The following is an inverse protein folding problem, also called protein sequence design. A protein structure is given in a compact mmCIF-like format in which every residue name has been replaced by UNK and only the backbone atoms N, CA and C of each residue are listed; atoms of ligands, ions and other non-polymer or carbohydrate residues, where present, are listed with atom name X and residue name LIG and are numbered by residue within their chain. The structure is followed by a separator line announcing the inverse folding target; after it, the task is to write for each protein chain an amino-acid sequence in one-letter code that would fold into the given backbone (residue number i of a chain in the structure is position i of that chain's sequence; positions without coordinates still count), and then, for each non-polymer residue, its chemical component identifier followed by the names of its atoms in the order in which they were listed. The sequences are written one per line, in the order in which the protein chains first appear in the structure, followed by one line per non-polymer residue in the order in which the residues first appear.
data_IF_891622468482
#
_entry.id   IF_891622468482
#
_cell.length_a   1.000
_cell.length_b   1.000
_cell.length_c   1.000
_cell.angle_alpha   90.00
_cell.angle_beta   90.00
_cell.angle_gamma   90.00
#
_symmetry.space_group_name_H-M   'P 1'
#
loop_
_entity.id
_entity.type
_entity.pdbx_description
1 polymer ?
#
# COMPACT_ATOMS: atom_id res chain seq x y z
N UNK A 1 17.09 -7.46 -4.54
CA UNK A 1 16.22 -8.98 -3.15
C UNK A 1 16.37 -8.46 -2.28
N UNK A 2 18.24 -8.38 -1.81
CA UNK A 2 18.38 -8.52 -0.62
C UNK A 2 18.19 -7.52 0.54
N UNK A 3 17.52 -6.55 -0.17
CA UNK A 3 16.75 -5.30 0.85
C UNK A 3 15.33 -5.94 1.22
N UNK A 4 14.77 -6.08 0.54
CA UNK A 4 13.48 -7.18 0.80
C UNK A 4 13.64 -8.29 1.33
N UNK A 5 14.21 -9.08 1.57
CA UNK A 5 14.42 -10.26 2.68
C UNK A 5 15.09 -9.54 3.67
N UNK A 6 16.01 -8.77 4.26
CA UNK A 6 16.02 -7.93 5.11
C UNK A 6 15.04 -7.33 5.80
N UNK A 7 14.25 -6.55 4.90
CA UNK A 7 12.95 -5.79 5.93
C UNK A 7 12.04 -6.82 6.20
N UNK A 8 11.54 -7.91 4.97
CA UNK A 8 10.44 -8.24 5.04
C UNK A 8 10.64 -9.97 5.74
N UNK A 9 11.92 -10.59 5.69
CA UNK A 9 12.13 -11.56 6.38
C UNK A 9 12.55 -11.43 7.41
N UNK A 10 13.88 -10.86 7.73
CA UNK A 10 14.66 -10.62 9.34
C UNK A 10 14.22 -9.57 9.89
N UNK A 11 13.41 -8.50 9.79
CA UNK A 11 12.73 -7.91 10.41
C UNK A 11 10.85 -7.63 10.76
N UNK A 12 10.75 -7.75 10.02
CA UNK A 12 9.06 -7.60 9.97
C UNK A 12 8.28 -8.99 10.16
N UNK A 13 9.39 -10.31 9.48
CA UNK A 13 8.82 -11.63 9.91
C UNK A 13 8.75 -11.63 11.95
N UNK A 14 10.22 -11.31 12.11
CA UNK A 14 10.28 -11.41 13.41
C UNK A 14 9.71 -10.46 14.32
N UNK A 15 9.44 -9.19 14.24
CA UNK A 15 9.03 -8.01 14.93
C UNK A 15 7.73 -7.89 14.90
N UNK A 16 6.82 -8.66 13.40
CA UNK A 16 5.93 -8.37 13.70
C UNK A 16 5.09 -9.35 13.37
N UNK A 17 4.89 -10.33 12.36
CA UNK A 17 4.33 -11.51 11.77
C UNK A 17 4.73 -12.78 13.09
N UNK A 18 5.31 -12.36 13.60
CA UNK A 18 5.92 -13.96 14.81
C UNK A 18 5.00 -13.87 16.32
N UNK A 19 4.47 -12.15 16.25
CA UNK A 19 3.39 -12.50 17.29
C UNK A 19 1.99 -12.61 17.30
N UNK A 20 1.39 -14.06 18.20
CA UNK A 20 -0.01 -14.75 18.10
C UNK A 20 -0.99 -13.54 18.10
N UNK A 21 -0.88 -12.37 18.58
CA UNK A 21 -2.26 -11.38 18.53
C UNK A 21 -2.00 -10.81 17.50
N UNK A 22 -1.22 -10.65 16.39
CA UNK A 22 -1.00 -10.01 15.24
C UNK A 22 -1.78 -11.23 14.44
N UNK A 23 -0.60 -12.46 14.43
CA UNK A 23 -1.41 -13.28 13.37
C UNK A 23 -2.53 -13.87 13.88
N UNK A 24 -3.24 -13.61 14.99
CA UNK A 24 -4.84 -13.35 15.26
C UNK A 24 -5.74 -12.35 14.18
N UNK A 25 -5.19 -11.13 14.58
CA UNK A 25 -6.08 -9.98 13.71
C UNK A 25 -5.47 -10.55 12.32
N UNK A 26 -4.31 -11.12 11.78
CA UNK A 26 -4.85 -11.07 10.09
C UNK A 26 -5.48 -12.39 9.90
N UNK A 27 -5.62 -13.41 10.60
CA UNK A 27 -6.66 -14.21 10.46
C UNK A 27 -7.97 -13.93 10.30
N UNK A 28 -8.68 -13.04 11.49
CA UNK A 28 -9.97 -11.86 11.50
C UNK A 28 -10.00 -10.94 10.13
N UNK A 29 -8.69 -10.63 9.67
CA UNK A 29 -8.88 -9.17 8.69
C UNK A 29 -9.43 -9.92 7.04
N UNK A 30 -8.86 -11.44 7.49
CA UNK A 30 -8.78 -11.95 6.04
C UNK A 30 -9.95 -12.79 6.24
N UNK A 31 -10.64 -13.00 6.63
CA UNK A 31 -12.25 -13.57 7.12
C UNK A 31 -13.50 -12.35 6.67
N UNK A 32 -12.88 -11.27 6.93
CA UNK A 32 -13.50 -9.96 7.17
C UNK A 32 -13.81 -9.18 6.35
N UNK A 33 -12.50 -9.07 5.79
CA UNK A 33 -11.68 -8.56 4.53
C UNK A 33 -11.43 -6.66 5.53
N UNK A 34 -11.77 -6.59 6.85
CA UNK A 34 -11.52 -5.28 7.42
C UNK A 34 -9.96 -5.87 8.36
N UNK A 35 -9.65 -4.35 8.53
CA UNK A 35 -9.20 -3.72 7.57
C UNK A 35 -8.98 -3.53 6.08
N UNK A 36 -9.08 -3.24 4.88
CA UNK A 36 -8.60 -3.21 3.82
C UNK A 36 -7.09 -3.60 3.29
N UNK A 37 -6.92 -4.36 3.01
CA UNK A 37 -5.39 -4.57 2.45
C UNK A 37 -5.05 -4.21 1.54
N UNK A 38 -5.61 -3.24 0.81
CA UNK A 38 -4.95 -2.66 -0.70
C UNK A 38 -4.05 -2.13 -0.52
N UNK A 39 -2.45 -2.54 -1.64
CA UNK A 39 -1.66 -1.65 -1.41
C UNK A 39 -2.10 -0.74 -2.54
N UNK A 40 -2.06 0.81 -1.99
CA UNK A 40 -2.48 2.05 -2.97
C UNK A 40 -1.19 2.55 -3.32
N UNK A 41 -1.21 3.29 -4.43
CA UNK A 41 -0.19 4.14 -5.18
C UNK A 41 -0.54 5.49 -5.17
N UNK A 42 -1.03 6.03 -4.15
CA UNK A 42 -1.62 7.28 -3.74
C UNK A 42 -1.10 7.79 -2.97
N UNK A 43 -0.71 8.96 -2.52
CA UNK A 43 -0.54 9.72 -1.23
C UNK A 43 -1.80 9.75 -0.03
N UNK A 44 -2.88 9.72 -1.05
CA UNK A 44 -3.87 9.85 0.08
C UNK A 44 -4.42 8.36 0.70
N UNK A 45 -3.81 7.51 0.74
CA UNK A 45 -3.91 5.98 0.95
C UNK A 45 -4.60 4.98 0.93
N UNK A 46 -5.99 5.80 0.72
CA UNK A 46 -7.49 5.43 0.60
C UNK A 46 -7.65 4.61 -0.27
N UNK A 47 -8.18 3.30 -0.41
CA UNK A 47 -8.28 2.75 -1.43
C UNK A 47 -9.38 3.30 -2.68
N UNK A 48 -10.44 4.18 -2.09
CA UNK A 48 -11.55 4.67 -2.38
C UNK A 48 -11.49 5.89 -3.33
N UNK A 49 -10.31 5.82 -3.05
CA UNK A 49 -9.65 7.39 -4.20
C UNK A 49 -9.07 7.06 -4.90
N UNK A 50 -8.60 5.68 -5.36
CA UNK A 50 -8.25 5.07 -7.02
C UNK A 50 -9.16 4.40 -7.25
N UNK A 51 -10.23 3.97 -6.61
CA UNK A 51 -11.18 3.27 -7.23
C UNK A 51 -12.01 3.79 -8.06
N UNK A 52 -12.57 2.91 -9.30
CA UNK A 52 -13.94 3.54 -9.53
C UNK A 52 -15.43 3.34 -8.45
N UNK A 53 -16.13 3.83 -8.74
CA UNK A 53 -17.07 4.51 -7.74
C UNK A 53 -18.06 2.92 -8.30
N UNK A 54 -19.59 2.77 -7.85
CA UNK A 54 -20.06 2.08 -8.48
C UNK A 54 -20.47 2.32 -9.95
N UNK A 55 -20.83 3.53 -10.38
CA UNK A 55 -20.90 3.83 -11.58
C UNK A 55 -19.49 4.08 -12.50
N UNK A 56 -19.05 3.25 -12.44
CA UNK A 56 -17.37 2.98 -13.26
C UNK A 56 -16.70 4.46 -13.34
N UNK A 57 -16.61 5.31 -12.77
CA UNK A 57 -16.24 6.25 -12.87
C UNK A 57 -15.08 6.72 -11.79
N UNK A 58 -13.84 7.24 -11.67
CA UNK A 58 -13.15 8.11 -10.79
C UNK A 58 -13.74 9.16 -10.47
N UNK A 59 -13.70 9.53 -9.09
CA UNK A 59 -14.15 10.83 -8.23
C UNK A 59 -12.85 11.62 -7.51
N UNK A 60 -13.12 12.60 -7.10
CA UNK A 60 -11.63 14.02 -6.58
C UNK A 60 -10.50 14.21 -6.92
N UNK A 61 -9.62 14.83 -6.12
CA UNK A 61 -7.97 15.03 -6.33
C UNK A 61 -7.43 14.77 -8.30
N UNK A 62 -7.53 13.28 -8.21
CA UNK A 62 -7.24 12.49 -9.06
C UNK A 62 -7.81 11.80 -10.16
N UNK A 63 -9.50 12.18 -10.13
CA UNK A 63 -9.67 11.35 -11.45
C UNK A 63 -9.20 11.70 -12.82
N UNK A 64 -8.75 13.02 -13.31
CA UNK A 64 -8.34 13.42 -14.30
C UNK A 64 -7.07 11.89 -14.90
N UNK A 65 -5.89 12.06 -13.63
CA UNK A 65 -4.77 11.73 -13.93
C UNK A 65 -5.12 9.80 -14.07
N UNK A 66 -6.42 9.13 -12.30
CA UNK A 66 -6.78 8.08 -12.53
C UNK A 66 -7.16 7.30 -14.17
N UNK A 67 -8.12 8.60 -14.61
CA UNK A 67 -8.65 7.90 -16.10
C UNK A 67 -7.76 7.53 -17.32
N UNK A 68 -6.72 7.96 -17.05
CA UNK A 68 -5.91 8.01 -18.40
C UNK A 68 -4.51 7.20 -17.97
N UNK A 69 -4.62 6.60 -16.73
CA UNK A 69 -3.78 5.37 -16.25
C UNK A 69 -4.00 4.33 -17.21
N UNK A 70 -2.58 3.42 -17.93
CA UNK A 70 -2.75 2.25 -18.42
C UNK A 70 -3.29 1.06 -17.90
N UNK A 71 -3.15 1.08 -16.21
CA UNK A 71 -3.67 0.48 -15.24
C UNK A 71 -3.84 0.99 -13.85
N UNK A 72 -4.67 0.16 -12.90
CA UNK A 72 -5.07 0.81 -11.66
C UNK A 72 -3.99 1.21 -10.99
N UNK A 73 -4.19 1.82 -10.13
CA UNK A 73 -3.10 2.71 -9.24
C UNK A 73 -3.16 2.00 -7.99
N UNK A 74 -3.74 0.44 -7.74
CA UNK A 74 -3.70 0.16 -6.86
C UNK A 74 -3.52 -1.19 -7.10
N UNK A 75 -3.34 -2.42 -6.38
CA UNK A 75 -2.81 -3.85 -5.65
C UNK A 75 -3.54 -4.49 -4.53
N UNK A 76 -4.74 -5.24 -4.69
CA UNK A 76 -5.20 -5.85 -4.13
C UNK A 76 -4.26 -7.39 -3.90
N UNK A 77 -4.94 -7.72 -2.44
CA UNK A 77 -4.03 -9.31 -1.93
C UNK A 77 -4.53 -10.10 -3.49
N UNK A 78 -3.53 -11.15 -3.64
CA UNK A 78 -3.36 -12.22 -4.64
C UNK A 78 -5.00 -13.19 -3.51
N UNK A 79 -6.13 -13.97 -3.99
CA UNK A 79 -6.48 -14.55 -3.43
C UNK A 79 -5.50 -15.76 -2.88
N UNK A 80 -6.13 -16.35 -1.42
CA UNK A 80 -5.42 -17.01 -0.75
C UNK A 80 -4.48 -16.14 0.11
N UNK A 81 -4.11 -14.64 0.33
CA UNK A 81 -2.75 -14.38 0.77
C UNK A 81 -2.98 -14.62 2.35
N UNK A 82 -1.91 -15.09 3.08
CA UNK A 82 -2.12 -14.73 3.94
C UNK A 82 -0.39 -13.91 4.22
N UNK A 83 -0.58 -12.43 5.17
CA UNK A 83 -0.06 -11.69 5.19
C UNK A 83 0.86 -11.93 6.34
N UNK A 84 0.94 -12.54 7.31
CA UNK A 84 1.67 -13.30 8.53
C UNK A 84 3.17 -14.33 7.78
N UNK A 85 2.47 -14.86 6.77
CA UNK A 85 3.13 -15.84 6.30
C UNK A 85 4.17 -15.15 4.84
N UNK A 86 5.71 -14.67 5.37
CA UNK A 86 6.56 -14.40 4.33
C UNK A 86 6.39 -14.78 3.04
N UNK A 87 6.18 -16.03 3.24
CA UNK A 87 6.52 -16.29 1.32
C UNK A 87 4.73 -16.02 1.15
N UNK A 88 4.17 -16.39 1.10
CA UNK A 88 2.77 -15.69 0.42
C UNK A 88 2.51 -14.70 0.36
N UNK A 89 3.23 -13.48 1.57
CA UNK A 89 3.20 -11.92 1.37
C UNK A 89 3.85 -11.38 0.31
N UNK A 90 5.05 -11.96 0.33
CA UNK A 90 6.15 -11.93 -0.85
C UNK A 90 5.60 -12.29 -2.17
N UNK A 91 4.63 -13.02 -2.27
CA UNK A 91 4.24 -13.01 -3.66
C UNK A 91 3.32 -12.14 -4.44
N UNK A 92 2.60 -11.50 -3.15
CA UNK A 92 1.58 -10.38 -3.49
C UNK A 92 2.43 -8.75 -3.61
N UNK A 93 3.81 -8.62 -2.53
CA UNK A 93 4.66 -7.56 -2.79
C UNK A 93 5.59 -7.59 -4.23
N UNK A 94 5.19 -8.88 -4.82
CA UNK A 94 6.45 -8.83 -5.85
C UNK A 94 5.34 -8.98 -6.90
N UNK A 95 4.22 -8.89 -7.35
CA UNK A 95 2.92 -8.54 -7.85
C UNK A 95 2.69 -6.87 -7.82
N UNK A 96 2.76 -6.31 -6.63
CA UNK A 96 2.64 -5.19 -6.74
C UNK A 96 3.93 -4.12 -7.29
N UNK A 97 5.34 -4.71 -6.94
CA UNK A 97 5.96 -4.11 -7.52
C UNK A 97 6.15 -3.99 -8.48
N UNK A 98 5.82 -5.63 -9.58
CA UNK A 98 6.02 -5.37 -11.22
C UNK A 98 4.58 -4.59 -11.96
N UNK A 99 3.68 -4.50 -10.90
CA UNK A 99 2.20 -3.58 -11.42
C UNK A 99 3.20 -1.97 -11.22
N UNK A 100 3.45 -1.78 -10.27
CA UNK A 100 4.29 -0.61 -10.33
C UNK A 100 5.49 -0.29 -11.41
N UNK A 101 6.10 -1.13 -11.65
CA UNK A 101 6.94 -1.03 -12.76
C UNK A 101 6.75 -0.58 -14.10
N UNK A 102 5.66 -1.12 -14.01
CA UNK A 102 4.78 -1.33 -15.67
C UNK A 102 3.93 0.14 -15.49
N UNK A 103 3.77 1.10 -14.78
CA UNK A 103 3.12 2.31 -14.80
C UNK A 103 4.49 3.17 -14.32
N UNK A 104 5.55 2.78 -14.33
CA UNK A 104 6.58 3.69 -14.18
C UNK A 104 7.26 3.68 -15.77
N UNK A 105 6.98 2.91 -16.20
CA UNK A 105 7.50 2.74 -17.67
C UNK A 105 6.91 3.51 -18.93
N UNK A 106 5.56 3.87 -18.76
CA UNK A 106 4.57 4.28 -19.20
C UNK A 106 4.34 6.42 -18.71
N UNK A 107 4.28 6.50 -19.85
CA UNK A 107 4.48 8.13 -19.53
C UNK A 107 3.78 9.13 -18.33
N UNK A 108 2.29 8.69 -18.65
CA UNK A 108 0.95 8.94 -17.94
C UNK A 108 1.30 8.78 -16.44
N UNK A 109 1.57 6.98 -16.33
CA UNK A 109 1.99 6.33 -14.98
C UNK A 109 3.20 7.20 -14.03
N UNK A 110 4.10 7.16 -14.95
CA UNK A 110 4.79 7.95 -14.38
C UNK A 110 5.01 9.19 -13.46
N UNK A 111 4.20 9.84 -14.27
CA UNK A 111 4.16 11.60 -13.95
C UNK A 111 3.18 11.60 -13.09
N UNK A 112 1.99 10.45 -12.82
CA UNK A 112 0.99 10.15 -11.79
C UNK A 112 2.03 9.86 -10.30
N UNK A 113 2.91 8.53 -10.54
CA UNK A 113 3.56 8.03 -9.24
C UNK A 113 4.61 9.13 -8.71
N UNK A 114 5.35 9.74 -10.00
CA UNK A 114 6.32 10.72 -9.28
C UNK A 114 5.30 12.05 -8.78
N UNK A 115 4.24 12.17 -9.20
CA UNK A 115 3.66 13.49 -8.51
C UNK A 115 3.49 12.83 -6.89
N UNK A 116 2.61 11.81 -6.86
CA UNK A 116 2.17 11.37 -5.76
C UNK A 116 3.56 11.25 -4.86
N UNK A 117 4.65 10.08 -5.36
CA UNK A 117 5.84 10.23 -5.06
C UNK A 117 6.64 11.59 -4.06
N UNK A 118 6.84 12.59 -4.59
CA UNK A 118 7.03 13.67 -4.13
C UNK A 118 6.39 14.54 -3.15
N UNK A 119 4.89 14.14 -2.97
CA UNK A 119 3.66 14.50 -1.87
C UNK A 119 4.55 13.34 -0.45
N UNK A 120 4.18 12.38 -0.79
CA UNK A 120 4.76 11.22 0.46
C UNK A 120 6.20 11.93 1.04
N UNK A 121 7.00 12.19 -0.07
CA UNK A 121 8.52 12.83 0.71
C UNK A 121 8.53 14.50 1.06
N UNK A 122 7.43 14.88 0.78
CA UNK A 122 7.13 16.36 1.50
C UNK A 122 6.86 16.35 2.73
N UNK A 123 6.02 14.65 3.21
CA UNK A 123 5.94 14.92 4.87
C UNK A 123 6.90 14.68 5.70
N UNK A 124 7.80 14.19 5.34
CA UNK A 124 8.85 14.60 6.41
C UNK A 124 9.40 15.82 6.87
N UNK A 125 9.01 16.52 6.47
CA UNK A 125 8.64 18.25 6.55
C UNK A 125 7.97 18.71 7.00
N UNK A 126 6.95 17.84 7.62
CA UNK A 126 5.45 18.27 7.65
C UNK A 126 5.59 18.45 9.35
N UNK A 127 6.01 19.45 9.80
CA UNK A 127 5.51 20.01 10.92
C UNK A 127 3.87 19.43 11.86
N UNK A 128 3.19 18.69 11.16
CA UNK A 128 2.49 18.26 12.40
C UNK A 128 2.51 18.50 13.63
N UNK A 129 1.27 19.09 13.98
CA UNK A 129 1.20 19.22 15.68
C UNK A 129 0.75 17.94 16.41
N UNK A 130 1.91 17.14 16.65
CA UNK A 130 1.91 15.43 16.78
C UNK A 130 1.07 15.86 18.02
N UNK A 131 -0.05 15.35 18.06
CA UNK A 131 -0.80 14.42 19.21
C UNK A 131 -0.67 13.38 18.55
N UNK A 132 0.61 12.27 18.84
CA UNK A 132 0.90 11.11 18.77
C UNK A 132 -0.33 10.05 19.73
N UNK A 133 -1.58 9.40 19.14
CA UNK A 133 -1.83 8.23 19.50
C UNK A 133 -0.92 7.15 19.56
N UNK A 134 -1.24 6.15 20.13
CA UNK A 134 -0.98 4.85 20.25
C UNK A 134 -1.39 3.85 18.99
N UNK A 135 -2.01 4.35 18.11
CA UNK A 135 -2.37 4.34 17.07
C UNK A 135 -1.93 4.79 15.77
N UNK A 136 -0.50 5.80 16.10
CA UNK A 136 0.14 6.67 15.16
C UNK A 136 1.36 5.78 14.20
N UNK A 137 1.50 5.80 13.28
CA UNK A 137 3.06 5.55 12.65
C UNK A 137 3.69 7.16 12.61
N UNK A 138 3.40 8.18 12.73
CA UNK A 138 3.59 9.41 12.69
C UNK A 138 5.23 9.40 13.98
N UNK A 139 6.23 9.46 13.65
CA UNK A 139 7.24 10.13 15.24
C UNK A 139 8.01 9.01 15.84
N UNK A 140 7.52 7.50 14.95
CA UNK A 140 8.83 6.71 16.19
C UNK A 140 10.15 6.78 14.88
N UNK A 141 10.59 7.39 15.54
CA UNK A 141 12.25 7.44 15.37
C UNK A 141 12.92 6.38 16.22
#
# INVERSE_FOLDING_TARGET
MTIAVQEQSNILQEVVWKDWKVQGQAIIQRTTGTPESTLVLSSDYDSDVVRKNKLGQYTGRLENELSQLPESAYSEPIDGTKVENYDSRMKWIQKAAEKYHRLMQNEKGRKFLEKELTIIAGWGNSKAGFKVGSDSNDGKI
#
